data_IF_940590121864
#
_entry.id   IF_940590121864
#
_cell.length_a   1.000
_cell.length_b   1.000
_cell.length_c   1.000
_cell.angle_alpha   90.00
_cell.angle_beta   90.00
_cell.angle_gamma   90.00
#
_symmetry.space_group_name_H-M   'P 1'
#
loop_
_entity.id
_entity.type
_entity.pdbx_description
1 polymer ?
#
# COMPACT_ATOMS: atom_id res chain seq x y z
N UNK A 1 -0.81 -25.72 31.47
CA UNK A 1 -0.14 -26.38 30.46
C UNK A 1 1.23 -25.27 29.76
N UNK A 2 0.99 -24.12 30.48
CA UNK A 2 1.90 -23.00 29.96
C UNK A 2 1.87 -22.79 28.28
N UNK A 3 1.37 -23.07 27.46
CA UNK A 3 1.33 -23.19 26.07
C UNK A 3 -0.08 -21.45 25.32
N UNK A 4 0.36 -21.37 24.61
CA UNK A 4 -0.34 -20.20 24.48
C UNK A 4 -0.17 -19.73 22.72
N UNK A 5 -1.74 -19.90 22.22
CA UNK A 5 -1.67 -19.79 21.28
C UNK A 5 -2.27 -18.63 20.56
N UNK A 6 -1.12 -17.71 19.51
CA UNK A 6 -1.54 -16.16 18.75
C UNK A 6 -1.98 -16.53 17.15
N UNK A 7 -2.60 -15.33 17.09
CA UNK A 7 -3.23 -15.64 15.78
C UNK A 7 -2.67 -14.55 15.18
N UNK A 8 -1.46 -14.62 14.21
CA UNK A 8 -1.07 -13.26 13.60
C UNK A 8 -1.02 -13.52 12.10
N UNK A 9 -1.18 -12.54 11.26
CA UNK A 9 -1.39 -12.37 9.98
C UNK A 9 0.25 -11.99 8.65
N UNK A 10 0.76 -12.97 8.53
CA UNK A 10 2.16 -12.51 7.72
C UNK A 10 1.68 -12.84 6.70
N UNK A 11 2.11 -11.05 5.46
CA UNK A 11 2.21 -11.36 3.95
C UNK A 11 0.48 -11.81 3.82
N UNK A 12 -0.32 -11.67 4.18
CA UNK A 12 -1.55 -11.68 3.77
C UNK A 12 -2.06 -13.30 4.45
N UNK A 13 -1.46 -14.12 5.14
CA UNK A 13 -1.74 -15.20 5.55
C UNK A 13 -1.58 -15.51 7.36
N UNK A 14 -2.83 -15.70 7.64
CA UNK A 14 -3.31 -16.22 8.57
C UNK A 14 -2.51 -17.48 9.56
N UNK A 15 -1.50 -17.18 10.33
CA UNK A 15 -0.78 -18.23 10.91
C UNK A 15 -1.09 -18.17 12.47
N UNK A 16 -1.30 -19.86 13.01
CA UNK A 16 -1.20 -19.89 14.34
C UNK A 16 0.06 -20.27 14.92
N UNK A 17 0.21 -19.40 15.64
CA UNK A 17 2.08 -19.81 16.37
C UNK A 17 1.46 -20.31 18.03
N UNK A 18 1.84 -21.37 18.02
CA UNK A 18 2.36 -21.85 19.42
C UNK A 18 3.26 -20.98 20.54
N UNK A 19 3.51 -20.69 21.28
CA UNK A 19 4.41 -20.41 22.43
C UNK A 19 4.18 -20.84 23.99
N UNK A 20 5.38 -21.08 24.28
CA UNK A 20 5.27 -21.15 25.80
C UNK A 20 5.49 -19.79 26.93
N UNK A 21 5.31 -20.07 28.24
CA UNK A 21 5.62 -18.76 28.87
C UNK A 21 6.78 -18.02 29.14
N UNK A 22 8.01 -18.89 28.67
CA UNK A 22 9.28 -18.31 29.01
C UNK A 22 9.52 -17.11 28.42
N UNK A 23 9.46 -16.04 29.27
CA UNK A 23 9.88 -14.92 28.37
C UNK A 23 11.34 -14.19 29.31
N UNK A 24 11.98 -13.30 27.87
CA UNK A 24 13.16 -12.98 28.53
C UNK A 24 13.22 -11.82 29.56
N UNK A 25 13.89 -12.30 30.72
CA UNK A 25 13.92 -11.60 31.79
C UNK A 25 15.40 -10.79 32.09
N UNK A 26 15.70 -9.65 32.72
CA UNK A 26 16.89 -9.54 33.31
C UNK A 26 17.24 -10.26 34.32
N UNK A 27 18.06 -9.78 35.40
CA UNK A 27 18.73 -10.61 36.30
C UNK A 27 17.91 -10.39 37.58
N UNK A 28 17.28 -8.92 38.19
CA UNK A 28 15.89 -8.94 38.70
C UNK A 28 14.79 -9.59 38.26
N UNK A 29 14.89 -10.23 36.90
CA UNK A 29 13.39 -10.80 37.13
C UNK A 29 12.17 -9.78 36.20
N UNK A 30 12.62 -9.07 35.54
CA UNK A 30 11.68 -7.74 35.09
C UNK A 30 11.78 -7.90 33.66
N UNK A 31 10.89 -8.27 32.47
CA UNK A 31 10.78 -8.31 31.20
C UNK A 31 11.77 -7.30 30.66
N UNK A 32 12.49 -8.25 29.92
CA UNK A 32 13.57 -6.79 29.38
C UNK A 32 12.97 -6.09 27.56
N UNK A 33 11.57 -6.84 27.23
CA UNK A 33 11.28 -6.57 26.27
C UNK A 33 9.43 -5.68 26.83
N UNK A 34 8.73 -6.20 25.85
CA UNK A 34 7.38 -5.20 26.08
C UNK A 34 6.73 -5.10 27.02
N UNK A 35 6.53 -4.62 27.57
CA UNK A 35 5.56 -4.55 28.62
C UNK A 35 4.31 -3.69 29.02
N UNK A 36 3.08 -3.97 29.43
CA UNK A 36 1.97 -3.60 29.36
C UNK A 36 1.39 -3.33 31.18
N UNK A 37 0.81 -2.39 31.19
CA UNK A 37 0.62 -2.33 32.43
C UNK A 37 -0.29 -3.25 33.49
N UNK A 38 0.04 -2.94 34.75
CA UNK A 38 -0.92 -3.67 35.52
C UNK A 38 -0.33 -5.70 34.77
N UNK A 39 0.84 -5.07 34.54
CA UNK A 39 1.78 -6.83 34.12
C UNK A 39 1.03 -7.98 33.51
N UNK A 40 0.41 -7.28 32.42
CA UNK A 40 -0.55 -8.19 31.81
C UNK A 40 0.58 -8.48 30.67
N UNK A 41 0.38 -9.69 30.50
CA UNK A 41 0.76 -10.89 29.90
C UNK A 41 0.94 -10.90 28.13
N UNK A 42 -0.40 -10.21 28.07
CA UNK A 42 -0.63 -10.16 26.65
C UNK A 42 -0.19 -9.71 25.63
N UNK A 43 0.59 -8.53 25.45
CA UNK A 43 1.56 -7.48 24.91
C UNK A 43 3.17 -8.56 24.78
N UNK A 44 3.50 -8.80 26.04
CA UNK A 44 4.81 -9.74 25.58
C UNK A 44 4.77 -11.14 24.63
N UNK A 45 3.68 -11.83 25.05
CA UNK A 45 2.74 -13.11 24.28
C UNK A 45 3.25 -12.83 22.89
N UNK A 46 2.39 -11.51 22.43
CA UNK A 46 2.33 -11.28 21.02
C UNK A 46 3.63 -11.03 20.56
N UNK A 47 4.45 -10.15 21.02
CA UNK A 47 5.63 -10.11 20.73
C UNK A 47 6.29 -11.16 20.75
N UNK A 48 6.12 -12.03 21.47
CA UNK A 48 7.25 -12.96 21.51
C UNK A 48 6.94 -14.02 20.29
N UNK A 49 5.33 -14.12 19.72
CA UNK A 49 4.64 -14.62 18.68
C UNK A 49 5.47 -14.03 17.33
N UNK A 50 5.30 -12.69 17.46
CA UNK A 50 6.31 -12.28 16.39
C UNK A 50 7.50 -12.35 16.04
N UNK A 51 8.70 -12.49 17.48
CA UNK A 51 9.79 -12.65 17.33
C UNK A 51 9.65 -13.90 16.88
N UNK A 52 9.39 -14.99 17.14
CA UNK A 52 9.29 -16.90 16.77
C UNK A 52 9.19 -16.54 15.44
N UNK A 53 8.02 -15.78 14.80
CA UNK A 53 7.72 -15.95 13.01
C UNK A 53 8.52 -14.93 12.02
N UNK A 54 9.73 -14.44 12.88
CA UNK A 54 10.54 -13.86 12.27
C UNK A 54 12.07 -14.13 12.54
N UNK A 55 12.04 -15.27 13.27
CA UNK A 55 13.01 -16.18 13.95
C UNK A 55 14.05 -15.92 15.59
N UNK A 56 13.67 -14.51 15.70
CA UNK A 56 14.20 -14.17 17.12
C UNK A 56 14.12 -12.22 17.61
N UNK A 57 13.73 -11.91 18.56
CA UNK A 57 13.64 -10.96 19.20
C UNK A 57 14.11 -9.61 17.71
N UNK A 58 15.73 -9.83 17.75
CA UNK A 58 16.46 -8.67 17.18
C UNK A 58 15.67 -8.32 15.56
N UNK A 59 15.02 -9.28 15.02
CA UNK A 59 14.96 -9.06 14.10
C UNK A 59 13.49 -8.45 14.06
N UNK A 60 12.96 -7.79 15.29
CA UNK A 60 11.30 -7.01 15.11
C UNK A 60 11.98 -5.60 15.67
N UNK A 61 13.26 -5.36 15.43
CA UNK A 61 14.33 -4.21 15.36
C UNK A 61 13.76 -3.15 14.32
N UNK A 62 13.35 -1.64 14.33
CA UNK A 62 13.10 -1.01 13.51
C UNK A 62 12.21 -1.22 12.36
N UNK A 63 10.82 -1.80 12.70
CA UNK A 63 9.38 -1.99 12.38
C UNK A 63 8.32 -0.87 12.22
N UNK A 64 7.80 -0.45 11.07
CA UNK A 64 6.90 0.31 10.97
C UNK A 64 5.21 0.04 11.49
N UNK A 65 4.83 1.25 12.26
CA UNK A 65 3.38 1.16 12.55
C UNK A 65 2.33 -0.11 11.34
N UNK A 66 2.81 0.47 10.19
CA UNK A 66 1.93 -0.10 9.07
C UNK A 66 1.95 -0.99 8.97
N UNK A 67 3.19 -2.43 9.36
CA UNK A 67 3.64 -3.57 9.23
C UNK A 67 2.87 -4.14 10.36
N UNK A 68 3.25 -3.78 12.15
CA UNK A 68 2.52 -4.33 12.44
C UNK A 68 0.54 -4.27 13.02
N UNK A 69 0.02 -3.25 12.34
CA UNK A 69 -0.97 -2.80 12.08
C UNK A 69 -1.29 -3.94 10.91
N UNK A 70 -0.97 -4.34 9.57
CA UNK A 70 -1.00 -5.39 8.77
C UNK A 70 -0.84 -6.66 9.36
N UNK A 71 -0.38 -6.89 9.68
CA UNK A 71 -0.33 -8.26 11.14
C UNK A 71 -1.04 -8.50 12.17
N UNK A 72 -1.76 -7.72 12.72
CA UNK A 72 -2.51 -7.65 13.87
C UNK A 72 -3.41 -7.74 13.64
N UNK A 73 -4.28 -6.80 12.63
CA UNK A 73 -5.43 -7.19 11.83
C UNK A 73 -5.69 -8.03 10.83
N UNK A 74 -4.74 -8.01 9.71
CA UNK A 74 -4.82 -8.84 8.13
C UNK A 74 -5.72 -7.70 7.54
N UNK A 75 -5.85 -6.88 7.64
CA UNK A 75 -6.55 -5.78 6.96
C UNK A 75 -5.60 -4.41 6.36
N UNK A 76 -6.33 -4.16 5.12
CA UNK A 76 -5.43 -3.00 4.09
C UNK A 76 -4.70 -2.38 5.07
N UNK A 77 -3.68 -1.68 4.57
CA UNK A 77 -2.76 -0.61 4.78
C UNK A 77 -2.47 0.15 3.83
N UNK A 78 -2.47 1.54 4.21
CA UNK A 78 -1.95 2.83 3.26
C UNK A 78 -1.46 3.69 3.85
N UNK A 79 -0.52 4.12 3.44
CA UNK A 79 0.85 5.47 3.99
C UNK A 79 0.30 6.61 3.30
N UNK A 80 -0.09 7.48 3.80
CA UNK A 80 -0.31 8.72 3.87
C UNK A 80 0.74 9.63 4.07
N UNK A 81 1.75 10.17 2.81
CA UNK A 81 2.96 11.30 3.41
C UNK A 81 2.86 12.20 3.82
N UNK A 82 3.29 13.15 4.45
CA UNK A 82 2.99 14.51 5.32
C UNK A 82 4.35 15.19 4.17
N UNK A 83 4.98 15.38 4.48
CA UNK A 83 6.24 16.26 4.51
C UNK A 83 6.72 15.34 2.39
N UNK A 84 7.01 16.56 1.82
CA UNK A 84 7.57 16.71 0.24
C UNK A 84 8.94 16.05 0.71
N UNK A 85 9.04 15.22 -0.38
CA UNK A 85 10.46 14.42 -0.63
C UNK A 85 10.90 15.46 -2.16
N UNK A 86 12.53 15.89 -2.03
CA UNK A 86 12.95 17.28 -2.77
C UNK A 86 12.34 16.84 -4.25
N UNK A 87 11.82 15.59 -4.42
CA UNK A 87 11.18 15.79 -5.91
C UNK A 87 9.77 15.09 -6.60
N UNK A 88 9.14 15.60 -5.01
CA UNK A 88 7.63 15.29 -5.08
C UNK A 88 6.91 16.75 -5.81
N UNK A 89 5.51 16.56 -6.18
CA UNK A 89 5.17 18.18 -6.40
C UNK A 89 4.53 18.07 -5.27
N UNK A 90 4.47 19.69 -4.98
CA UNK A 90 3.66 20.17 -3.46
C UNK A 90 2.46 19.41 -3.06
N UNK A 91 2.78 18.91 -1.63
CA UNK A 91 1.70 18.72 -0.88
C UNK A 91 0.72 19.13 -0.74
N UNK A 92 -0.93 19.26 -1.26
CA UNK A 92 -2.14 19.60 -1.18
C UNK A 92 -2.06 19.19 0.14
N UNK A 93 -1.79 19.94 1.09
CA UNK A 93 -2.82 20.11 2.58
C UNK A 93 -4.29 19.77 2.99
N UNK A 94 -5.17 20.15 2.16
CA UNK A 94 -6.33 19.98 2.55
C UNK A 94 -7.02 18.77 1.81
N UNK A 95 -5.94 17.83 0.73
CA UNK A 95 -6.39 16.83 0.77
C UNK A 95 -6.10 15.76 1.17
N UNK A 96 -4.68 16.18 2.18
CA UNK A 96 -4.40 15.62 3.57
C UNK A 96 -5.35 15.74 4.48
N UNK A 97 -5.81 16.54 4.61
CA UNK A 97 -6.94 16.79 5.89
C UNK A 97 -8.33 16.19 5.90
N UNK A 98 -8.86 16.18 4.24
CA UNK A 98 -9.77 15.79 3.62
C UNK A 98 -10.16 13.99 3.48
N UNK A 99 -8.62 13.61 3.62
CA UNK A 99 -8.48 12.46 4.12
C UNK A 99 -8.51 12.12 5.47
N UNK A 100 -7.70 12.73 6.53
CA UNK A 100 -7.94 11.99 7.43
C UNK A 100 -9.10 12.09 8.04
N UNK A 101 -9.70 13.37 8.07
CA UNK A 101 -11.23 13.35 8.44
C UNK A 101 -12.16 12.07 7.47
N UNK A 102 -11.95 11.76 6.00
CA UNK A 102 -12.76 10.52 6.28
C UNK A 102 -12.58 8.93 6.52
N UNK A 103 -10.93 9.26 6.90
CA UNK A 103 -10.25 7.73 7.30
C UNK A 103 -11.23 7.90 8.78
N UNK A 104 -11.30 8.97 9.89
CA UNK A 104 -11.94 9.11 11.11
C UNK A 104 -13.08 8.47 11.28
N UNK A 105 -13.96 9.27 10.00
CA UNK A 105 -15.46 8.65 9.68
C UNK A 105 -15.82 7.42 9.45
N UNK A 106 -14.90 6.53 8.96
CA UNK A 106 -14.91 4.82 8.81
C UNK A 106 -14.24 4.75 9.90
N UNK A 107 -13.96 5.22 10.92
CA UNK A 107 -13.23 5.12 12.58
C UNK A 107 -12.04 3.83 11.98
N UNK A 108 -11.51 3.63 11.07
CA UNK A 108 -9.84 3.20 10.64
C UNK A 108 -8.72 3.72 11.81
N UNK A 109 -8.07 2.42 12.25
CA UNK A 109 -6.96 2.71 12.68
C UNK A 109 -5.80 3.66 12.35
N UNK A 110 -5.36 4.86 13.05
CA UNK A 110 -4.09 5.48 12.50
C UNK A 110 -3.19 5.77 13.37
N UNK A 111 -2.01 5.21 12.40
CA UNK A 111 -0.74 5.37 13.47
C UNK A 111 -0.16 6.74 12.37
N UNK A 112 0.81 7.50 13.38
CA UNK A 112 1.96 8.64 12.83
C UNK A 112 3.00 7.83 13.38
N UNK A 113 4.44 8.34 12.43
CA UNK A 113 5.87 8.71 12.48
C UNK A 113 6.27 9.78 12.81
N UNK A 114 7.33 10.10 13.74
CA UNK A 114 7.27 11.03 13.91
C UNK A 114 9.27 11.13 13.52
N UNK A 115 9.27 12.04 13.01
CA UNK A 115 10.79 12.12 12.50
C UNK A 115 11.38 10.69 11.83
N UNK A 116 11.82 10.36 10.41
CA UNK A 116 12.36 9.72 10.16
C UNK A 116 13.11 10.03 8.47
N UNK A 117 12.80 10.54 8.44
CA UNK A 117 13.24 11.29 6.59
C UNK A 117 13.95 12.09 6.29
N UNK A 118 14.82 12.99 7.43
CA UNK A 118 15.72 14.06 7.22
C UNK A 118 16.69 13.32 8.05
N UNK A 119 18.07 12.97 7.83
CA UNK A 119 19.15 12.68 8.14
C UNK A 119 20.06 13.72 9.42
N UNK A 120 19.29 14.87 9.38
CA UNK A 120 19.63 15.69 10.63
C UNK A 120 18.05 16.70 11.37
N UNK A 121 17.86 15.16 11.67
CA UNK A 121 16.90 15.89 12.93
C UNK A 121 17.51 16.31 14.22
N UNK A 122 17.47 17.53 14.55
CA UNK A 122 17.94 17.96 16.10
C UNK A 122 17.06 17.80 17.03
N UNK A 123 17.52 16.55 17.98
CA UNK A 123 16.30 15.78 18.81
C UNK A 123 16.59 17.08 19.44
N UNK A 124 17.25 17.34 20.15
CA UNK A 124 17.06 18.78 21.00
C UNK A 124 15.31 19.92 20.99
N UNK A 125 15.36 20.06 19.05
CA UNK A 125 14.42 20.57 18.85
C UNK A 125 12.71 19.77 19.13
N UNK A 126 12.78 18.75 18.89
CA UNK A 126 11.88 17.54 19.32
C UNK A 126 11.73 17.66 20.50
N UNK A 127 12.45 17.41 21.37
CA UNK A 127 12.51 17.20 22.90
C UNK A 127 11.77 18.23 23.20
N UNK A 128 12.30 19.67 23.30
CA UNK A 128 11.62 20.90 23.77
C UNK A 128 10.37 21.41 23.06
N UNK A 129 9.90 21.06 22.13
CA UNK A 129 8.56 20.62 22.26
C UNK A 129 7.38 19.41 22.56
N UNK A 130 8.22 18.71 23.66
CA UNK A 130 7.92 17.37 24.08
C UNK A 130 7.40 15.85 23.18
N UNK A 131 8.11 16.21 22.23
CA UNK A 131 7.92 15.25 21.09
C UNK A 131 8.73 14.51 21.67
N UNK A 132 9.14 13.17 20.89
CA UNK A 132 10.09 11.66 20.94
C UNK A 132 10.43 11.72 19.27
N UNK A 133 11.94 11.93 18.84
CA UNK A 133 11.69 11.65 17.63
C UNK A 133 12.03 9.67 17.07
N UNK A 134 11.75 9.08 15.98
CA UNK A 134 11.54 8.23 15.95
C UNK A 134 11.37 7.17 16.67
N UNK A 135 10.04 7.70 16.65
CA UNK A 135 8.74 7.27 17.50
C UNK A 135 7.45 7.03 16.82
N UNK A 136 7.14 6.50 17.14
CA UNK A 136 5.15 6.02 17.00
C UNK A 136 4.42 6.44 17.68
N UNK A 137 3.13 7.34 17.28
CA UNK A 137 2.19 7.87 17.67
C UNK A 137 0.74 7.05 17.28
N UNK A 138 -0.30 7.02 18.06
CA UNK A 138 -1.28 6.98 17.09
C UNK A 138 -2.26 7.84 17.55
N UNK A 139 -2.84 7.77 16.31
CA UNK A 139 -3.96 9.16 15.89
C UNK A 139 -5.19 8.48 16.23
N UNK A 140 -5.73 9.28 17.23
CA UNK A 140 -7.10 8.84 17.77
C UNK A 140 -7.97 10.02 17.13
N UNK A 141 -7.62 11.43 16.93
CA UNK A 141 -9.26 11.76 16.71
C UNK A 141 -8.42 12.96 15.89
N UNK A 142 -9.96 13.27 14.98
CA UNK A 142 -9.26 14.43 14.03
C UNK A 142 -10.47 15.35 14.08
N UNK A 143 -10.37 16.84 14.01
CA UNK A 143 -11.50 17.61 14.03
C UNK A 143 -11.20 18.50 13.54
N UNK A 144 -12.57 19.51 12.84
CA UNK A 144 -12.62 20.75 12.19
C UNK A 144 -13.42 21.39 13.20
N UNK A 145 -13.27 22.29 13.78
CA UNK A 145 -14.37 23.25 14.29
C UNK A 145 -13.95 25.15 14.57
N UNK A 146 -14.84 25.35 13.92
CA UNK A 146 -15.22 27.00 13.08
C UNK A 146 -13.82 26.96 12.54
N UNK A 147 -13.21 26.20 11.44
CA UNK A 147 -11.73 26.25 10.71
C UNK A 147 -10.91 26.02 11.74
N UNK A 148 -10.51 25.70 12.76
CA UNK A 148 -9.91 25.78 13.90
C UNK A 148 -9.53 23.58 13.03
N UNK A 149 -8.08 23.51 12.85
CA UNK A 149 -8.02 21.77 12.49
C UNK A 149 -7.24 21.59 13.22
N UNK A 150 -7.68 20.27 14.32
CA UNK A 150 -6.86 19.82 15.29
C UNK A 150 -6.73 18.49 15.42
N UNK A 151 -5.62 17.83 15.52
CA UNK A 151 -5.32 16.28 15.62
C UNK A 151 -5.18 15.85 17.13
N UNK A 152 -5.63 14.58 17.95
CA UNK A 152 -5.27 14.00 18.83
C UNK A 152 -4.60 12.87 18.63
N UNK A 153 -3.36 13.01 19.71
CA UNK A 153 -2.57 12.15 19.37
C UNK A 153 -2.14 11.04 21.13
N UNK A 154 -1.90 10.48 20.54
CA UNK A 154 -1.16 9.50 21.65
C UNK A 154 0.68 8.67 21.64
N UNK A 155 1.38 9.19 22.78
CA UNK A 155 2.66 8.36 22.93
C UNK A 155 1.95 6.89 23.76
N UNK A 156 2.24 6.00 23.52
CA UNK A 156 2.64 4.67 23.98
C UNK A 156 3.55 4.85 24.94
N UNK A 157 4.32 5.30 24.84
CA UNK A 157 4.83 5.60 26.41
C UNK A 157 4.71 6.17 27.48
N UNK A 158 4.00 7.18 27.33
CA UNK A 158 3.19 7.69 27.81
C UNK A 158 4.16 8.86 28.90
N UNK A 159 5.15 9.18 28.30
CA UNK A 159 6.34 10.03 28.53
C UNK A 159 6.59 11.28 27.34
N UNK A 160 6.55 12.34 27.91
CA UNK A 160 6.52 13.99 27.23
C UNK A 160 5.01 14.57 26.36
N UNK A 161 4.55 15.29 27.15
CA UNK A 161 3.10 15.94 26.50
C UNK A 161 3.81 16.48 25.54
N UNK A 162 2.94 17.25 24.68
CA UNK A 162 3.32 18.12 23.70
C UNK A 162 3.24 19.88 24.42
N UNK A 163 4.01 20.15 23.92
CA UNK A 163 4.51 21.60 25.22
C UNK A 163 3.97 23.02 23.90
N UNK A 164 3.47 22.74 22.93
CA UNK A 164 3.41 23.64 22.20
C UNK A 164 1.53 24.78 21.70
N UNK A 165 1.06 24.73 20.68
CA UNK A 165 0.05 25.15 20.73
C UNK A 165 -1.37 23.77 20.73
N UNK A 166 -2.32 24.47 21.26
CA UNK A 166 -3.19 23.43 22.07
C UNK A 166 -2.70 21.94 22.67
N UNK A 167 -1.43 22.34 23.27
CA UNK A 167 -0.87 21.87 24.34
C UNK A 167 -1.53 21.53 25.73
N UNK A 168 -1.80 21.24 26.90
CA UNK A 168 -3.13 20.95 28.00
C UNK A 168 -3.03 22.20 28.15
N UNK A 169 -1.82 23.00 28.71
CA UNK A 169 -1.66 24.31 29.41
C UNK A 169 -1.77 25.67 28.40
N UNK A 170 -2.07 25.22 27.06
CA UNK A 170 -2.38 26.39 26.58
C UNK A 170 -3.26 27.19 25.99
N UNK A 171 -2.88 28.80 26.57
CA UNK A 171 -4.19 29.89 26.05
C UNK A 171 -4.92 29.59 25.48
N UNK A 172 -4.90 29.14 24.05
CA UNK A 172 -5.77 29.19 22.84
C UNK A 172 -6.75 28.38 23.18
N UNK A 173 -6.67 27.00 24.43
CA UNK A 173 -8.22 26.60 25.08
C UNK A 173 -8.97 27.68 25.13
N UNK A 174 -9.84 28.06 24.31
CA UNK A 174 -11.62 28.09 25.35
C UNK A 174 -12.18 27.46 26.12
N UNK A 175 -13.28 27.60 26.99
CA UNK A 175 -14.06 26.79 27.89
C UNK A 175 -14.64 26.53 27.40
N UNK A 176 -15.24 26.93 25.83
CA UNK A 176 -16.06 26.07 25.04
C UNK A 176 -15.23 24.39 24.27
N UNK A 177 -14.41 24.95 23.92
CA UNK A 177 -13.38 23.71 23.23
C UNK A 177 -13.05 23.11 23.97
N UNK A 178 -12.52 23.52 25.35
CA UNK A 178 -12.05 22.03 26.39
C UNK A 178 -12.78 21.63 26.51
N UNK A 179 -14.17 21.78 26.73
CA UNK A 179 -15.22 21.08 27.25
C UNK A 179 -15.29 20.34 26.10
N UNK A 180 -15.64 20.14 25.17
CA UNK A 180 -15.54 19.51 24.11
C UNK A 180 -14.55 18.57 23.86
N UNK A 181 -13.34 19.20 23.47
CA UNK A 181 -12.36 18.19 22.97
C UNK A 181 -11.45 17.19 24.57
N UNK A 182 -11.63 17.97 25.40
CA UNK A 182 -11.24 17.04 26.81
C UNK A 182 -11.96 17.17 27.82
N UNK A 183 -13.58 16.12 27.69
CA UNK A 183 -14.50 16.52 28.68
C UNK A 183 -13.84 15.83 29.78
N UNK A 184 -12.90 15.06 29.72
CA UNK A 184 -12.46 13.97 30.98
C UNK A 184 -11.02 14.42 31.62
N UNK A 185 -11.03 15.82 31.01
CA UNK A 185 -9.37 16.54 31.11
C UNK A 185 -7.78 16.03 30.39
N UNK A 186 -6.95 16.21 30.91
CA UNK A 186 -5.70 16.14 30.11
C UNK A 186 -5.29 14.38 30.57
N UNK A 187 -4.72 13.75 29.85
CA UNK A 187 -4.90 12.54 30.03
C UNK A 187 -3.08 12.15 29.52
N UNK A 188 -1.94 11.51 30.25
CA UNK A 188 -1.17 11.14 30.25
C UNK A 188 -0.61 11.04 28.77
N UNK A 189 0.59 11.10 28.16
CA UNK A 189 0.89 11.05 26.94
C UNK A 189 -0.19 11.01 25.72
N UNK A 190 -1.41 11.76 25.70
CA UNK A 190 -2.31 11.98 25.22
C UNK A 190 -2.30 13.81 24.81
N UNK A 191 -2.28 14.18 23.99
CA UNK A 191 -2.14 15.62 23.58
C UNK A 191 -3.31 16.15 22.30
N UNK A 192 -3.50 17.31 22.11
CA UNK A 192 -3.75 18.17 20.72
C UNK A 192 -3.00 18.78 20.16
N UNK A 193 -2.82 18.88 19.10
CA UNK A 193 -2.01 19.71 18.29
C UNK A 193 -2.64 20.33 16.84
N UNK A 194 -2.62 21.44 16.52
CA UNK A 194 -2.49 22.34 14.94
C UNK A 194 -2.36 20.95 14.14
N UNK A 195 -2.82 20.99 12.76
CA UNK A 195 -2.82 20.42 12.04
C UNK A 195 -1.41 20.64 11.21
N UNK A 196 -0.99 22.41 11.10
CA UNK A 196 0.52 22.57 10.90
C UNK A 196 1.28 22.18 11.16
N UNK A 197 1.47 21.99 12.88
CA UNK A 197 2.49 21.68 13.34
C UNK A 197 2.50 20.30 13.30
N UNK A 198 1.26 19.50 13.07
CA UNK A 198 1.59 18.08 12.56
C UNK A 198 2.51 17.90 11.66
N UNK A 199 1.83 18.64 10.53
CA UNK A 199 2.43 18.05 9.09
C UNK A 199 3.83 19.04 9.32
N UNK A 200 4.60 19.90 9.70
CA UNK A 200 5.90 19.74 10.19
C UNK A 200 6.39 19.13 11.10
N UNK A 201 6.08 18.23 12.12
CA UNK A 201 6.81 17.45 13.11
C UNK A 201 6.73 16.04 12.57
N UNK A 202 5.75 15.48 12.31
CA UNK A 202 5.07 14.40 11.83
C UNK A 202 5.40 13.60 10.10
N UNK A 203 6.17 12.82 9.87
CA UNK A 203 6.64 12.23 8.25
C UNK A 203 5.06 11.69 7.61
N UNK A 204 4.54 10.55 8.42
CA UNK A 204 3.48 9.96 7.86
C UNK A 204 2.79 9.32 8.97
N UNK A 205 1.10 9.35 8.30
CA UNK A 205 0.25 8.74 8.96
C UNK A 205 -0.05 7.28 7.91
N UNK A 206 -0.12 6.13 9.06
CA UNK A 206 -0.19 5.17 8.26
C UNK A 206 -1.65 4.51 8.61
N UNK A 207 -2.42 4.25 7.93
CA UNK A 207 -3.77 3.98 8.29
C UNK A 207 -4.31 2.32 8.11
N UNK A 208 -4.92 2.13 8.79
CA UNK A 208 -5.23 0.50 8.51
C UNK A 208 -7.04 0.52 8.50
N UNK A 209 -7.44 0.17 7.35
CA UNK A 209 -8.39 0.09 6.44
C UNK A 209 -9.84 -1.48 7.77
N UNK A 210 -8.84 -1.32 8.82
CA UNK A 210 -9.88 -2.18 9.46
C UNK A 210 -11.52 -2.03 9.69
N UNK A 211 -12.24 -2.40 8.88
CA UNK A 211 -13.74 -2.53 9.12
C UNK A 211 -14.27 -4.21 9.05
N UNK A 212 -14.96 -4.27 10.60
CA UNK A 212 -16.11 -5.71 11.20
C UNK A 212 -17.06 -6.11 10.32
N UNK A 213 -17.82 -4.91 9.26
CA UNK A 213 -18.47 -5.22 8.32
C UNK A 213 -18.24 -5.87 7.07
N UNK A 214 -16.87 -5.73 6.49
CA UNK A 214 -16.67 -5.84 5.18
C UNK A 214 -16.11 -7.66 5.60
N UNK A 215 -16.29 -7.98 3.79
CA UNK A 215 -15.88 -9.59 3.56
C UNK A 215 -15.00 -9.59 3.20
N UNK A 216 -14.11 -10.59 3.56
CA UNK A 216 -12.54 -10.88 3.19
C UNK A 216 -12.26 -12.40 2.13
N UNK A 217 -12.04 -12.10 1.29
CA UNK A 217 -11.43 -13.05 0.23
C UNK A 217 -9.84 -13.31 0.16
N UNK A 218 -9.26 -14.42 0.37
CA UNK A 218 -8.03 -14.45 0.27
C UNK A 218 -7.26 -15.53 -0.58
N UNK A 219 -7.21 -14.97 -1.25
CA UNK A 219 -6.24 -16.01 -2.94
C UNK A 219 -4.97 -16.43 -2.85
N UNK A 220 -4.85 -17.37 -3.23
CA UNK A 220 -3.14 -17.53 -3.83
C UNK A 220 -2.62 -17.58 -5.21
N UNK A 221 -2.24 -16.32 -5.86
CA UNK A 221 -1.96 -16.33 -7.13
C UNK A 221 -0.31 -16.58 -7.32
N UNK A 222 0.02 -16.61 -8.55
CA UNK A 222 1.03 -16.69 -9.41
C UNK A 222 1.07 -14.82 -10.27
N UNK A 223 2.18 -15.20 -10.08
CA UNK A 223 2.77 -13.61 -11.19
C UNK A 223 2.66 -14.12 -12.56
N UNK A 224 1.98 -13.23 -13.75
CA UNK A 224 1.99 -13.68 -14.74
C UNK A 224 2.67 -12.70 -15.51
N UNK A 225 3.75 -13.37 -16.76
CA UNK A 225 4.46 -12.85 -17.35
C UNK A 225 3.70 -12.73 -18.76
N UNK A 226 4.29 -11.22 -19.26
CA UNK A 226 3.24 -11.14 -20.31
C UNK A 226 4.04 -11.84 -21.94
N UNK A 227 4.74 -12.63 -21.67
CA UNK A 227 5.07 -13.02 -22.94
C UNK A 227 5.44 -14.05 -22.87
N UNK A 228 5.03 -15.51 -21.66
CA UNK A 228 5.94 -16.89 -21.95
C UNK A 228 4.68 -17.55 -22.86
N UNK A 229 4.24 -17.34 -23.39
CA UNK A 229 2.80 -18.17 -24.17
C UNK A 229 1.97 -18.66 -22.89
N UNK A 230 2.30 -18.99 -21.59
CA UNK A 230 1.75 -19.51 -20.55
C UNK A 230 0.27 -19.27 -20.75
N UNK A 231 -0.76 -19.93 -20.04
CA UNK A 231 -1.90 -19.71 -19.62
C UNK A 231 -1.65 -18.86 -18.44
N UNK A 232 -2.46 -17.64 -18.22
CA UNK A 232 -2.68 -16.19 -17.80
C UNK A 232 -3.34 -16.54 -16.43
N UNK A 233 -3.35 -16.77 -14.99
CA UNK A 233 -4.27 -17.11 -13.66
C UNK A 233 -4.45 -15.52 -13.71
N UNK A 234 -5.76 -15.30 -14.01
CA UNK A 234 -6.53 -13.82 -13.26
C UNK A 234 -7.90 -14.21 -12.34
N UNK A 235 -7.97 -13.43 -11.48
CA UNK A 235 -9.47 -13.56 -10.80
C UNK A 235 -10.81 -12.94 -11.45
N UNK A 236 -11.53 -13.66 -11.73
CA UNK A 236 -12.89 -13.23 -11.73
C UNK A 236 -13.81 -12.69 -11.12
N UNK A 237 -14.16 -11.22 -10.75
CA UNK A 237 -15.05 -11.27 -9.61
C UNK A 237 -16.44 -10.77 -10.25
N UNK A 238 -17.39 -11.43 -9.66
CA UNK A 238 -18.86 -11.04 -9.66
C UNK A 238 -19.39 -10.25 -8.59
N UNK A 239 -19.45 -9.18 -8.82
CA UNK A 239 -20.28 -8.01 -8.19
C UNK A 239 -21.85 -8.06 -8.48
N UNK A 240 -22.49 -7.94 -7.40
CA UNK A 240 -24.21 -7.97 -7.23
C UNK A 240 -24.62 -6.60 -6.65
N UNK A 241 -24.17 -5.76 -5.94
CA UNK A 241 -24.91 -4.90 -5.38
C UNK A 241 -23.51 -3.76 -5.90
N UNK A 242 -23.53 -2.59 -5.75
CA UNK A 242 -22.67 -1.47 -6.02
C UNK A 242 -21.73 -2.01 -4.51
N UNK A 243 -20.85 -1.94 -4.40
CA UNK A 243 -19.82 -1.88 -3.56
C UNK A 243 -18.56 -1.54 -3.58
N UNK A 244 -17.77 -1.16 -2.69
CA UNK A 244 -16.31 -1.00 -2.15
C UNK A 244 -15.46 -1.73 -1.68
N UNK A 245 -14.36 -1.80 -2.74
CA UNK A 245 -13.54 -2.97 -2.63
C UNK A 245 -12.45 -2.59 -2.33
N UNK A 246 -11.21 -2.88 -2.00
CA UNK A 246 -9.96 -3.14 -1.60
C UNK A 246 -9.31 -4.32 -2.23
N UNK A 247 -7.90 -4.03 -3.25
CA UNK A 247 -7.39 -4.55 -3.30
C UNK A 247 -6.42 -4.70 -2.95
N UNK A 248 -5.62 -6.13 -1.92
CA UNK A 248 -3.90 -5.83 -1.87
C UNK A 248 -3.51 -6.80 -2.29
N UNK A 249 -2.51 -6.94 -3.04
CA UNK A 249 -1.44 -7.73 -3.02
C UNK A 249 -0.01 -7.61 -2.54
N UNK A 250 0.09 -9.27 -1.86
CA UNK A 250 1.36 -9.23 -1.01
C UNK A 250 1.97 -10.35 -1.41
N UNK A 251 3.54 -9.72 -1.71
CA UNK A 251 5.13 -11.09 -2.19
C UNK A 251 5.44 -11.31 -0.99
N UNK A 252 6.13 -12.57 -0.84
CA UNK A 252 6.49 -13.06 0.33
C UNK A 252 7.89 -12.48 0.11
N UNK A 253 7.82 -11.46 1.11
CA UNK A 253 8.82 -10.80 1.61
C UNK A 253 9.22 -11.79 3.11
N UNK A 254 10.61 -12.81 2.82
CA UNK A 254 11.01 -13.09 4.21
C UNK A 254 11.94 -12.34 4.84
N UNK A 255 11.33 -11.78 6.30
CA UNK A 255 12.28 -10.85 7.00
C UNK A 255 12.99 -12.21 7.73
N UNK A 256 14.15 -12.86 6.70
CA UNK A 256 14.85 -14.30 7.06
C UNK A 256 16.22 -13.00 7.37
N UNK A 257 16.53 -13.20 8.76
CA UNK A 257 17.58 -12.50 9.38
C UNK A 257 18.89 -13.24 8.49
N UNK A 258 19.59 -13.03 7.72
CA UNK A 258 20.10 -13.60 6.67
C UNK A 258 20.14 -12.91 5.07
N UNK A 259 20.88 -11.99 4.94
CA UNK A 259 21.04 -11.73 3.61
C UNK A 259 20.61 -12.01 2.35
N UNK A 260 19.40 -12.14 2.55
CA UNK A 260 18.41 -11.83 0.98
C UNK A 260 18.35 -10.45 0.92
N UNK A 261 19.16 -9.63 -0.01
CA UNK A 261 19.10 -8.82 -0.82
C UNK A 261 17.43 -8.37 -0.91
N UNK A 262 16.95 -7.36 -1.61
CA UNK A 262 15.57 -7.01 -1.66
C UNK A 262 15.49 -7.87 -3.17
N UNK A 263 16.13 -8.71 -3.80
CA UNK A 263 16.78 -9.05 -5.54
C UNK A 263 15.04 -10.29 -5.55
N UNK A 264 14.47 -10.57 -4.39
CA UNK A 264 12.61 -11.64 -4.30
C UNK A 264 12.10 -10.78 -4.70
N UNK A 265 12.18 -9.39 -4.47
CA UNK A 265 10.90 -8.23 -4.59
C UNK A 265 10.35 -8.08 -6.36
N UNK A 266 9.10 -8.74 -6.28
CA UNK A 266 8.85 -8.11 -8.15
C UNK A 266 8.94 -6.62 -8.40
N UNK A 267 8.69 -6.12 -9.46
CA UNK A 267 8.16 -5.11 -10.01
C UNK A 267 6.51 -5.48 -10.42
N UNK A 268 5.59 -5.36 -9.30
CA UNK A 268 4.34 -5.73 -9.55
C UNK A 268 3.01 -4.00 -9.47
N UNK A 269 2.44 -4.74 -10.27
CA UNK A 269 1.26 -3.73 -10.41
C UNK A 269 -0.57 -4.60 -10.29
N UNK A 270 -1.20 -4.25 -9.90
CA UNK A 270 -2.59 -4.75 -10.08
C UNK A 270 -3.75 -4.14 -10.51
N UNK A 271 -4.07 -4.15 -11.55
CA UNK A 271 -5.16 -3.85 -12.63
C UNK A 271 -6.43 -4.57 -13.02
N UNK A 272 -7.64 -3.58 -12.44
CA UNK A 272 -9.36 -4.13 -12.17
C UNK A 272 -9.53 -3.54 -13.64
N UNK A 273 -10.32 -4.23 -14.52
CA UNK A 273 -11.22 -4.34 -15.49
C UNK A 273 -12.46 -4.85 -15.62
N UNK A 274 -13.61 -3.91 -16.19
CA UNK A 274 -15.26 -4.31 -16.39
C UNK A 274 -14.76 -5.45 -17.47
N UNK A 275 -15.35 -6.28 -17.26
CA UNK A 275 -15.74 -7.80 -18.44
C UNK A 275 -16.95 -7.38 -18.88
N UNK A 276 -17.16 -7.62 -20.38
CA UNK A 276 -18.51 -8.03 -20.57
C UNK A 276 -19.10 -9.38 -19.95
N UNK A 277 -20.47 -9.12 -19.77
CA UNK A 277 -21.14 -10.62 -18.49
C UNK A 277 -21.27 -11.86 -19.78
N UNK A 278 -21.53 -11.45 -21.36
CA UNK A 278 -21.96 -12.62 -22.07
C UNK A 278 -20.60 -13.16 -22.68
N UNK A 279 -19.67 -12.56 -23.46
CA UNK A 279 -18.34 -12.58 -24.27
C UNK A 279 -16.97 -13.15 -22.96
N UNK A 280 -17.23 -12.36 -21.41
CA UNK A 280 -16.19 -12.44 -20.79
C UNK A 280 -14.57 -11.27 -21.45
N UNK A 281 -15.18 -10.54 -22.21
CA UNK A 281 -14.30 -10.26 -23.20
C UNK A 281 -13.73 -8.34 -22.22
N UNK A 282 -12.40 -8.02 -21.98
CA UNK A 282 -12.44 -6.78 -21.65
C UNK A 282 -12.99 -5.76 -22.03
N UNK A 283 -13.62 -5.01 -21.53
CA UNK A 283 -14.30 -3.38 -21.59
C UNK A 283 -13.10 -2.26 -21.41
N UNK A 284 -13.43 -2.20 -20.58
CA UNK A 284 -12.24 -1.23 -20.12
C UNK A 284 -11.62 -0.72 -18.38
N UNK A 285 -9.95 -0.59 -18.53
CA UNK A 285 -10.14 -0.34 -17.16
C UNK A 285 -10.66 0.45 -16.27
N UNK A 286 -10.61 -0.28 -14.98
CA UNK A 286 -11.46 0.39 -13.86
C UNK A 286 -10.62 1.04 -13.17
N UNK A 287 -9.49 0.44 -12.35
CA UNK A 287 -8.43 1.02 -11.47
C UNK A 287 -7.09 0.10 -11.96
N UNK A 288 -5.86 0.79 -11.15
CA UNK A 288 -4.81 0.31 -11.08
C UNK A 288 -4.28 0.77 -9.92
N UNK A 289 -3.25 -0.08 -9.30
CA UNK A 289 -2.15 0.13 -8.32
C UNK A 289 -1.08 0.56 -8.76
N UNK A 290 -0.31 1.94 -8.17
CA UNK A 290 1.10 2.24 -8.71
C UNK A 290 1.62 1.01 -8.72
N UNK A 291 2.87 0.97 -9.16
CA UNK A 291 3.69 0.06 -10.05
C UNK A 291 4.58 0.61 -9.15
N UNK A 292 5.43 -0.48 -8.04
CA UNK A 292 6.83 -0.43 -7.58
C UNK A 292 7.52 -1.40 -6.90
N UNK A 293 8.67 -1.26 -6.99
CA UNK A 293 9.15 -2.64 -6.48
C UNK A 293 9.12 -2.24 -4.47
N UNK A 294 7.76 -2.52 -4.23
CA UNK A 294 7.33 -3.35 -2.86
C UNK A 294 6.42 -4.23 -2.98
N UNK A 295 6.89 -4.89 -1.20
CA UNK A 295 6.29 -6.23 -1.02
C UNK A 295 4.36 -5.89 -0.73
N UNK A 296 4.07 -5.15 -0.55
CA UNK A 296 2.51 -4.99 -0.47
C UNK A 296 2.12 -3.53 -1.77
N UNK A 297 1.67 -3.64 -2.43
CA UNK A 297 0.50 -3.02 -3.64
C UNK A 297 -0.73 -3.16 -2.96
N UNK A 298 -1.48 -2.14 -3.34
CA UNK A 298 -3.08 -1.85 -3.06
C UNK A 298 -3.35 -0.93 -4.08
N UNK A 299 -5.33 -0.83 -4.12
CA UNK A 299 -6.24 -0.40 -4.88
C UNK A 299 -7.22 -0.37 -4.66
N UNK A 300 -8.01 0.88 -4.55
CA UNK A 300 -9.19 0.93 -4.00
C UNK A 300 -10.26 0.78 -5.13
N UNK A 301 -11.32 0.75 -4.99
CA UNK A 301 -12.58 1.17 -6.15
C UNK A 301 -14.03 0.68 -5.96
N UNK A 302 -14.54 1.49 -6.08
CA UNK A 302 -16.46 1.77 -6.37
C UNK A 302 -16.96 0.88 -7.27
N UNK A 303 -17.16 -0.84 -7.36
CA UNK A 303 -17.76 -1.52 -8.03
C UNK A 303 -18.92 -1.07 -8.47
N UNK A 304 -19.39 -0.98 -9.63
CA UNK A 304 -21.20 -1.27 -9.59
C UNK A 304 -21.19 -2.84 -10.17
N UNK A 305 -22.92 -3.36 -10.15
CA UNK A 305 -23.12 -4.81 -10.45
C UNK A 305 -22.75 -5.30 -11.69
N UNK A 306 -21.87 -5.86 -12.30
CA UNK A 306 -21.39 -6.60 -12.82
C UNK A 306 -20.03 -7.33 -12.85
N UNK A 307 -19.35 -7.98 -13.77
CA UNK A 307 -18.94 -8.88 -14.10
C UNK A 307 -16.91 -8.01 -14.06
N UNK A 308 -16.17 -8.39 -13.12
CA UNK A 308 -14.99 -8.04 -13.46
C UNK A 308 -13.59 -8.75 -13.84
N UNK A 309 -12.28 -8.32 -13.77
CA UNK A 309 -11.48 -9.11 -13.82
C UNK A 309 -10.21 -8.60 -13.15
N UNK A 310 -9.12 -8.85 -12.06
CA UNK A 310 -8.04 -8.87 -11.16
C UNK A 310 -7.01 -9.23 -11.87
N UNK A 311 -5.85 -8.57 -12.67
CA UNK A 311 -4.79 -9.32 -13.30
C UNK A 311 -3.93 -9.11 -12.54
N UNK A 312 -2.77 -9.65 -12.28
CA UNK A 312 -1.78 -9.19 -11.34
C UNK A 312 -0.27 -9.34 -12.56
N UNK A 313 0.00 -8.42 -12.86
CA UNK A 313 1.38 -8.51 -14.06
C UNK A 313 2.26 -8.39 -12.90
N UNK A 314 3.69 -8.49 -13.56
CA UNK A 314 4.93 -8.43 -13.51
C UNK A 314 6.26 -8.12 -14.66
N UNK A 315 6.93 -6.78 -14.76
CA UNK A 315 7.44 -6.62 -15.35
C UNK A 315 8.57 -6.75 -15.66
N UNK A 316 9.52 -7.39 -14.70
CA UNK A 316 10.89 -7.83 -14.00
C UNK A 316 11.57 -8.98 -15.54
N UNK A 317 12.22 -8.90 -15.53
CA UNK A 317 13.24 -9.61 -17.26
C UNK A 317 12.80 -11.15 -16.61
N UNK A 318 12.36 -12.08 -17.78
CA UNK A 318 12.55 -13.11 -18.06
C UNK A 318 13.43 -14.29 -17.53
N UNK A 319 14.71 -13.95 -17.67
CA UNK A 319 15.43 -14.31 -17.64
C UNK A 319 16.57 -14.48 -16.30
N UNK A 320 15.65 -13.88 -15.45
CA UNK A 320 16.02 -13.75 -14.04
C UNK A 320 14.79 -14.38 -13.16
N UNK A 321 13.77 -14.58 -13.73
CA UNK A 321 12.62 -15.16 -13.29
C UNK A 321 12.66 -16.70 -13.61
N UNK A 322 13.35 -17.00 -14.68
CA UNK A 322 12.79 -18.18 -15.05
C UNK A 322 13.95 -19.34 -13.97
N UNK A 323 14.97 -18.36 -13.36
CA UNK A 323 16.04 -19.11 -12.39
C UNK A 323 16.16 -18.96 -11.25
N UNK A 324 14.92 -18.12 -10.60
CA UNK A 324 15.44 -18.04 -9.33
C UNK A 324 14.18 -18.17 -8.16
N UNK A 325 13.35 -18.04 -8.73
CA UNK A 325 11.91 -17.74 -7.43
C UNK A 325 10.85 -18.17 -7.88
N UNK A 326 10.20 -18.89 -7.04
CA UNK A 326 8.85 -19.20 -6.99
C UNK A 326 7.40 -18.23 -7.33
N UNK A 327 7.37 -17.77 -7.60
CA UNK A 327 5.95 -16.64 -8.31
C UNK A 327 5.23 -16.44 -7.51
N UNK A 328 4.65 -17.26 -6.44
CA UNK A 328 3.80 -17.30 -5.55
C UNK A 328 3.80 -15.75 -5.00
N UNK A 329 1.96 -15.21 -5.34
CA UNK A 329 1.62 -13.91 -4.68
C UNK A 329 0.12 -14.38 -3.60
N UNK A 330 -0.22 -13.25 -2.99
CA UNK A 330 -1.03 -13.78 -2.59
C UNK A 330 -2.02 -12.30 -2.57
N UNK A 331 -3.09 -12.31 -3.04
CA UNK A 331 -4.15 -11.39 -3.43
C UNK A 331 -4.85 -11.50 -2.21
N UNK A 332 -4.67 -10.21 -1.49
CA UNK A 332 -6.59 -10.38 -0.19
C UNK A 332 -7.51 -9.03 -1.24
N UNK A 333 -8.99 -9.16 -1.23
CA UNK A 333 -9.91 -8.61 -1.99
C UNK A 333 -11.08 -8.65 -0.28
N UNK A 334 -11.16 -7.59 0.21
CA UNK A 334 -11.47 -6.97 0.99
C UNK A 334 -13.13 -6.33 0.00
N UNK A 335 -14.20 -5.94 0.58
CA UNK A 335 -15.33 -5.71 0.17
C UNK A 335 -16.64 -5.51 0.80
N UNK A 336 -17.27 -4.25 0.45
CA UNK A 336 -18.37 -3.96 1.77
C UNK A 336 -19.59 -5.04 1.58
N UNK A 337 -19.73 -5.71 0.36
CA UNK A 337 -20.41 -6.57 0.44
C UNK A 337 -20.08 -8.21 -0.12
N UNK A 338 -21.06 -8.63 -0.16
CA UNK A 338 -20.71 -10.51 -0.83
C UNK A 338 -20.33 -9.91 -2.39
N UNK A 339 -19.48 -10.66 -2.93
CA UNK A 339 -18.90 -10.90 -3.78
C UNK A 339 -18.32 -12.49 -4.24
N UNK A 340 -18.05 -12.87 -5.15
CA UNK A 340 -17.55 -13.63 -5.43
C UNK A 340 -16.52 -14.06 -6.92
N UNK A 341 -15.72 -14.53 -6.14
CA UNK A 341 -14.12 -14.40 -6.93
C UNK A 341 -13.88 -15.99 -7.66
N UNK A 342 -13.62 -16.06 -8.42
CA UNK A 342 -12.87 -17.20 -9.17
C UNK A 342 -11.91 -17.26 -9.88
N UNK A 343 -10.90 -18.13 -9.96
CA UNK A 343 -9.96 -18.20 -10.82
C UNK A 343 -10.02 -18.85 -12.09
N UNK A 344 -9.56 -17.91 -12.86
CA UNK A 344 -9.89 -17.63 -14.20
C UNK A 344 -8.08 -17.90 -15.25
N UNK A 345 -8.79 -18.51 -16.50
CA UNK A 345 -6.95 -19.19 -17.32
C UNK A 345 -7.34 -17.94 -18.61
N UNK A 346 -6.52 -17.45 -18.57
CA UNK A 346 -6.45 -16.72 -19.79
C UNK A 346 -5.23 -16.49 -20.93
N UNK A 347 -5.34 -16.17 -21.73
CA UNK A 347 -4.70 -16.60 -22.87
C UNK A 347 -3.75 -15.27 -22.94
N UNK A 348 -2.64 -15.41 -23.77
CA UNK A 348 -1.45 -13.42 -24.06
C UNK A 348 -1.63 -12.63 -24.69
N UNK A 349 -2.76 -12.96 -25.72
CA UNK A 349 -3.63 -12.68 -26.12
C UNK A 349 -4.31 -11.53 -25.50
N UNK A 350 -5.06 -11.98 -24.34
CA UNK A 350 -6.14 -11.29 -23.28
C UNK A 350 -5.14 -10.45 -22.63
N UNK A 351 -3.75 -10.55 -22.15
CA UNK A 351 -3.24 -9.73 -21.03
C UNK A 351 -2.34 -8.68 -21.95
N UNK A 352 -1.95 -8.64 -23.33
CA UNK A 352 -1.88 -8.21 -24.44
C UNK A 352 -2.98 -6.79 -24.39
N UNK A 353 -4.11 -7.01 -24.92
CA UNK A 353 -5.58 -6.38 -24.83
C UNK A 353 -5.47 -5.36 -23.52
N UNK A 354 -5.21 -6.46 -22.53
CA UNK A 354 -5.79 -5.51 -20.96
C UNK A 354 -4.61 -4.59 -20.68
N UNK A 355 -3.29 -4.54 -21.34
CA UNK A 355 -1.95 -3.79 -20.98
C UNK A 355 -2.57 -2.45 -22.08
N UNK A 356 -2.74 -3.15 -23.12
CA UNK A 356 -3.74 -1.68 -23.87
C UNK A 356 -4.38 -0.80 -23.85
N UNK A 357 -5.51 -1.42 -22.71
CA UNK A 357 -6.79 -0.44 -22.65
C UNK A 357 -6.15 0.14 -21.23
N UNK A 358 -5.35 -0.39 -20.25
CA UNK A 358 -4.28 0.45 -19.19
C UNK A 358 -3.58 1.47 -19.87
N UNK A 359 -2.96 1.25 -21.03
CA UNK A 359 -2.18 2.69 -21.60
C UNK A 359 -3.37 3.57 -22.46
N UNK A 360 -4.60 3.24 -22.70
CA UNK A 360 -5.49 4.10 -23.39
C UNK A 360 -5.71 4.92 -22.23
N UNK A 361 -6.21 4.58 -20.79
CA UNK A 361 -6.93 4.80 -19.96
C UNK A 361 -6.05 6.07 -19.36
N UNK A 362 -5.24 5.79 -18.65
CA UNK A 362 -4.22 6.12 -17.73
C UNK A 362 -2.82 6.62 -18.59
N UNK A 363 -2.34 6.35 -20.42
CA UNK A 363 -1.44 6.85 -21.03
C UNK A 363 -1.44 7.96 -21.26
N UNK A 364 -0.64 8.77 -21.87
CA UNK A 364 -0.54 10.10 -22.51
C UNK A 364 -0.55 9.94 -23.80
N UNK A 365 -1.01 10.34 -24.69
CA UNK A 365 -1.40 10.41 -26.29
C UNK A 365 0.06 10.88 -26.82
N UNK A 366 0.67 10.45 -27.62
CA UNK A 366 2.25 11.33 -28.53
C UNK A 366 1.33 11.76 -29.84
N UNK A 367 1.16 13.09 -30.03
CA UNK A 367 1.06 13.24 -31.31
C UNK A 367 2.75 13.67 -32.33
N UNK A 368 2.74 12.48 -33.36
CA UNK A 368 3.60 12.91 -33.75
C UNK A 368 3.13 13.93 -35.25
N UNK A 369 4.30 14.59 -35.08
CA UNK A 369 4.23 15.51 -36.51
C UNK A 369 4.13 14.85 -37.79
N UNK A 370 3.49 15.21 -38.53
CA UNK A 370 3.22 14.58 -40.10
C UNK A 370 3.04 12.87 -40.05
N UNK A 371 2.44 12.48 -38.87
CA UNK A 371 1.41 11.13 -38.76
C UNK A 371 0.33 11.08 -39.34
N UNK A 372 -0.54 10.16 -40.11
CA UNK A 372 -1.89 10.19 -40.04
C UNK A 372 -2.46 9.99 -38.65
N UNK A 373 -4.15 11.14 -38.53
CA UNK A 373 -4.72 11.23 -37.87
C UNK A 373 -4.99 9.76 -36.84
N UNK A 374 -5.11 8.31 -38.46
CA UNK A 374 -5.42 6.92 -37.87
C UNK A 374 -4.63 6.43 -37.19
N UNK A 375 -3.28 6.55 -37.30
CA UNK A 375 -1.83 6.12 -36.32
C UNK A 375 -2.13 6.38 -34.82
N UNK A 376 -2.15 6.27 -33.68
CA UNK A 376 -2.14 6.44 -32.29
C UNK A 376 -1.09 6.05 -31.40
N UNK A 377 -0.26 6.55 -31.06
CA UNK A 377 0.88 6.35 -30.42
C UNK A 377 0.47 6.56 -28.82
N UNK A 378 0.72 6.09 -27.85
CA UNK A 378 0.52 6.02 -26.40
C UNK A 378 1.19 5.75 -25.52
N UNK A 379 1.98 6.42 -24.57
CA UNK A 379 2.76 6.00 -23.77
C UNK A 379 2.12 6.19 -21.72
N UNK A 380 2.80 5.06 -21.30
CA UNK A 380 2.17 5.37 -19.88
C UNK A 380 3.56 5.37 -19.02
N UNK A 381 3.96 6.49 -18.40
CA UNK A 381 5.17 6.47 -17.44
C UNK A 381 4.57 7.16 -16.02
N UNK A 382 3.43 7.81 -15.86
CA UNK A 382 2.89 8.16 -14.39
C UNK A 382 2.69 6.98 -13.76
N UNK A 383 3.25 7.36 -12.67
CA UNK A 383 3.09 6.15 -11.50
C UNK A 383 3.54 4.70 -11.81
N UNK A 384 4.28 4.34 -12.91
CA UNK A 384 4.79 3.24 -13.82
C UNK A 384 6.43 2.64 -13.85
N UNK A 385 6.97 3.12 -12.40
CA UNK A 385 8.21 2.85 -11.97
C UNK A 385 9.48 2.64 -13.58
N UNK A 386 9.14 2.45 -14.56
CA UNK A 386 9.20 2.31 -16.63
C UNK A 386 7.67 3.17 -17.49
N UNK A 387 7.82 2.31 -18.78
CA UNK A 387 7.84 3.36 -19.92
C UNK A 387 7.27 1.71 -19.82
N UNK A 388 5.52 2.46 -20.82
CA UNK A 388 4.68 0.99 -21.39
C UNK A 388 4.36 1.84 -22.37
N UNK A 389 4.45 1.61 -23.97
CA UNK A 389 4.00 2.02 -25.24
C UNK A 389 3.41 1.28 -25.94
N UNK A 390 2.08 1.49 -26.32
CA UNK A 390 1.47 0.97 -27.68
C UNK A 390 1.04 1.96 -28.59
N UNK A 391 0.81 1.46 -29.90
CA UNK A 391 0.33 1.80 -31.12
C UNK A 391 -0.69 1.43 -31.63
N UNK A 392 -1.88 2.22 -32.19
CA UNK A 392 -2.69 1.75 -32.69
C UNK A 392 -2.70 2.25 -34.13
N UNK A 393 -2.97 1.16 -35.36
CA UNK A 393 -3.33 1.18 -36.47
C UNK A 393 -4.92 1.45 -36.80
N UNK A 394 -5.32 2.49 -37.08
CA UNK A 394 -6.93 2.83 -37.54
C UNK A 394 -7.24 2.81 -38.99
N UNK A 395 -5.75 2.41 -39.75
CA UNK A 395 -6.13 2.83 -41.40
C UNK A 395 -6.96 1.12 -41.71
N UNK A 396 -7.19 1.22 -42.99
CA UNK A 396 -7.66 0.15 -43.47
C UNK A 396 -7.24 -0.68 -44.19
N UNK A 397 -6.53 0.49 -44.99
CA UNK A 397 -5.67 -0.38 -46.30
C UNK A 397 -4.01 -0.44 -45.79
N UNK A 398 -3.51 0.42 -44.58
CA UNK A 398 -2.22 0.71 -44.62
C UNK A 398 -1.04 0.04 -43.31
N UNK A 399 -0.07 -0.22 -43.68
CA UNK A 399 0.89 -1.21 -42.48
C UNK A 399 1.96 -0.22 -42.18
N UNK A 400 1.91 -0.03 -40.66
CA UNK A 400 3.19 0.57 -40.29
C UNK A 400 3.99 0.18 -39.80
N UNK A 401 5.34 0.62 -40.00
CA UNK A 401 7.02 -0.10 -39.66
C UNK A 401 7.02 0.83 -37.93
N UNK A 402 7.09 0.61 -36.81
CA UNK A 402 7.44 0.90 -35.41
C UNK A 402 8.83 0.52 -35.40
N UNK A 403 9.24 1.32 -35.73
CA UNK A 403 11.11 1.63 -34.54
C UNK A 403 10.60 2.01 -33.16
N UNK A 404 11.29 1.36 -32.54
CA UNK A 404 11.29 1.81 -30.54
C UNK A 404 12.72 1.33 -30.35
N UNK A 405 13.37 2.83 -30.38
CA UNK A 405 15.21 2.64 -30.02
C UNK A 405 15.13 3.30 -28.87
N UNK A 406 15.58 2.36 -27.56
CA UNK A 406 16.00 2.60 -26.98
C UNK A 406 17.55 2.95 -26.13
N UNK A 407 18.40 2.31 -27.06
CA UNK A 407 19.90 2.33 -27.00
C UNK A 407 20.69 3.20 -26.47
N UNK A 408 20.18 4.21 -26.49
CA UNK A 408 20.40 5.80 -25.65
C UNK A 408 20.46 5.92 -24.28
N UNK A 409 19.38 4.82 -23.86
CA UNK A 409 18.69 5.33 -22.74
C UNK A 409 19.79 4.22 -21.39
N UNK A 410 19.98 4.92 -20.00
CA UNK A 410 20.61 3.33 -19.32
C UNK A 410 19.82 3.45 -18.34
N UNK A 411 19.54 2.19 -17.98
CA UNK A 411 18.83 1.52 -17.09
C UNK A 411 17.53 0.85 -17.35
N UNK A 412 17.43 0.70 -18.32
CA UNK A 412 16.34 -0.02 -18.69
C UNK A 412 16.01 -1.54 -19.28
N UNK A 413 14.96 -2.09 -18.52
CA UNK A 413 14.81 -3.43 -18.89
C UNK A 413 13.65 -3.84 -19.91
N UNK A 414 14.36 -4.31 -20.64
CA UNK A 414 13.04 -4.12 -22.34
C UNK A 414 12.56 -5.91 -22.07
N UNK A 415 11.35 -6.00 -21.63
CA UNK A 415 10.41 -6.89 -21.62
C UNK A 415 10.35 -7.89 -23.29
N UNK A 416 10.72 -7.29 -23.96
CA UNK A 416 11.49 -7.87 -25.33
C UNK A 416 12.70 -8.33 -25.86
N UNK A 417 13.12 -8.12 -24.49
CA UNK A 417 14.95 -8.29 -24.85
C UNK A 417 15.75 -8.15 -25.29
N UNK A 418 15.59 -6.70 -25.75
CA UNK A 418 16.39 -5.55 -26.90
C UNK A 418 15.71 -4.55 -27.15
N UNK A 419 16.73 -3.54 -26.67
CA UNK A 419 16.66 -2.14 -26.26
C UNK A 419 16.54 -1.48 -27.89
N UNK A 420 16.48 -1.68 -28.90
CA UNK A 420 15.86 -1.63 -30.44
C UNK A 420 14.85 -2.91 -30.47
N UNK A 421 13.78 -2.37 -30.73
CA UNK A 421 12.21 -3.05 -31.29
C UNK A 421 11.64 -2.53 -32.74
N UNK A 422 11.47 -3.16 -33.00
CA UNK A 422 11.13 -3.20 -34.44
C UNK A 422 9.51 -3.90 -34.79
N UNK A 423 8.76 -3.80 -35.25
CA UNK A 423 7.56 -4.23 -35.13
C UNK A 423 6.69 -3.69 -36.27
N UNK A 424 5.95 -4.40 -37.00
CA UNK A 424 4.82 -4.28 -37.99
C UNK A 424 3.35 -4.19 -37.83
N UNK A 425 2.66 -2.69 -37.74
CA UNK A 425 1.28 -2.54 -37.83
C UNK A 425 0.35 -3.10 -38.30
N UNK A 426 -0.76 -4.12 -38.52
CA UNK A 426 -1.02 -4.43 -40.11
C UNK A 426 -2.43 -3.51 -40.08
N UNK A 427 -3.27 -2.97 -40.59
CA UNK A 427 -4.67 -2.54 -40.82
C UNK A 427 -5.48 -3.15 -40.27
N UNK A 428 -6.75 -2.46 -39.78
CA UNK A 428 -7.44 -2.53 -38.79
C UNK A 428 -8.26 -3.85 -38.91
N UNK A 429 -8.85 -3.90 -40.84
CA UNK A 429 -9.63 -4.89 -41.70
C UNK A 429 -8.19 -5.59 -42.00
N UNK A 430 -8.42 -6.72 -41.56
CA UNK A 430 -7.67 -7.92 -42.44
C UNK A 430 -8.49 -8.76 -43.33
#
# INVERSE_FOLDING_TARGET
EGVYQVRLCNNGRWNIILIDDFLPCDEYGHLVYSQAERNQLWVPFIEKALAKMHGCYEALSSGRCIEGLATLTGAPCEMIKLQSCSYSPDIDKDLIWARLLSCKEASFLMGSSCGCLNSSINATEYHQVGLQPNHAYSLLDVQDINGIRLVRLRNPWKRCSWNGDWSDDSPLWTISLRNKLLPHGSEEGIFWMSFDDFMRYFESVDVCKVNPSWMENRISGHFSLPMTGNVVKCHQIAVFETSEVEFSLYQDNLRSVGNKSNVDILDAVVVVYKCDSVTGEILHCVVKSERRYHAYLNCHALLEPGLYIAITLSFQNLSIIMQTCSLTNLSTLHSSKVIQVDEVENTSSFVANALFLMVEKYGKQHEIANLPQTLKCSYLMDNMGGLIMTAENGTANSSFYIECDCSGSQNLVSTRGGLLTVDCLPPKTR
#
